data_IF_629263536763
#
_entry.id   IF_629263536763
#
_cell.length_a   1.000
_cell.length_b   1.000
_cell.length_c   1.000
_cell.angle_alpha   90.00
_cell.angle_beta   90.00
_cell.angle_gamma   90.00
#
_symmetry.space_group_name_H-M   'P 1'
#
loop_
_entity.id
_entity.type
_entity.pdbx_description
1 polymer ?
#
# COMPACT_ATOMS: atom_id res chain seq x y z
N UNK A 1 19.17 41.36 -4.39
CA UNK A 1 17.52 40.91 -3.75
C UNK A 1 17.11 40.25 -4.88
N UNK A 2 17.41 38.61 -4.79
CA UNK A 2 16.45 38.05 -5.96
C UNK A 2 15.90 36.58 -5.07
N UNK A 3 14.92 36.52 -4.31
CA UNK A 3 14.19 35.49 -3.62
C UNK A 3 13.57 34.36 -4.76
N UNK A 4 14.60 33.50 -4.82
CA UNK A 4 14.98 32.13 -5.26
C UNK A 4 13.45 31.59 -4.53
N UNK A 5 12.69 31.36 -4.98
CA UNK A 5 11.42 30.49 -4.30
C UNK A 5 12.07 29.34 -3.86
N UNK A 6 12.19 28.79 -2.63
CA UNK A 6 12.58 27.27 -2.64
C UNK A 6 11.50 26.59 -2.59
N UNK A 7 11.22 25.97 -3.85
CA UNK A 7 10.23 25.33 -3.95
C UNK A 7 10.63 24.01 -2.74
N UNK A 8 9.59 23.94 -1.76
CA UNK A 8 9.64 22.72 -1.04
C UNK A 8 10.28 21.64 -1.88
N UNK A 9 10.58 20.93 -1.57
CA UNK A 9 11.24 19.01 -2.47
C UNK A 9 10.86 18.58 -1.45
N UNK A 10 9.96 17.26 -2.03
CA UNK A 10 8.96 16.64 -1.72
C UNK A 10 10.03 15.47 -1.04
N UNK A 11 9.99 15.36 0.21
CA UNK A 11 10.69 14.20 0.69
C UNK A 11 10.34 12.82 0.19
N UNK A 12 11.20 12.03 -0.52
CA UNK A 12 10.56 10.72 -0.92
C UNK A 12 10.57 9.55 -0.01
N UNK A 13 9.82 8.63 -0.23
CA UNK A 13 9.61 7.89 1.43
C UNK A 13 8.76 6.84 0.14
N UNK A 14 8.93 5.71 0.48
CA UNK A 14 7.92 4.40 0.71
C UNK A 14 6.47 4.34 0.94
N UNK A 15 6.58 4.85 2.11
CA UNK A 15 4.95 5.44 2.89
C UNK A 15 5.18 6.09 3.84
N UNK A 16 3.83 6.48 4.14
CA UNK A 16 3.49 7.27 5.32
C UNK A 16 1.89 7.40 5.60
N UNK A 17 1.98 6.73 7.27
CA UNK A 17 0.66 6.65 7.84
C UNK A 17 0.67 7.91 9.04
N UNK A 18 -0.35 8.75 9.37
CA UNK A 18 -1.16 9.00 10.52
C UNK A 18 -1.69 8.75 10.60
N UNK A 19 -1.74 8.25 12.42
CA UNK A 19 -2.69 6.98 13.23
C UNK A 19 -3.27 7.62 14.58
N UNK A 20 -4.07 7.58 14.82
CA UNK A 20 -4.84 7.98 16.05
C UNK A 20 -4.99 6.45 16.99
N UNK A 21 -4.38 6.23 18.05
CA UNK A 21 -4.52 4.95 18.91
C UNK A 21 -4.98 5.28 20.12
N UNK A 22 -5.22 4.23 21.04
CA UNK A 22 -5.75 4.40 22.49
C UNK A 22 -4.31 3.74 23.34
N UNK A 23 -4.47 4.16 23.69
CA UNK A 23 -2.78 4.17 25.14
C UNK A 23 -3.46 2.69 25.75
N UNK A 24 -4.81 2.24 25.80
CA UNK A 24 -5.15 0.95 26.67
C UNK A 24 -4.87 0.20 26.01
N UNK A 25 -4.67 0.22 24.34
CA UNK A 25 -4.74 -1.04 23.73
C UNK A 25 -4.06 -0.82 22.11
N UNK A 26 -3.09 -0.50 22.16
CA UNK A 26 -2.69 0.55 20.86
C UNK A 26 -2.36 -0.03 19.56
N UNK A 27 -2.25 -1.76 19.83
CA UNK A 27 -2.46 -2.26 18.34
C UNK A 27 -3.93 -2.82 17.96
N UNK A 28 -5.25 -2.85 18.58
CA UNK A 28 -6.26 -3.48 18.16
C UNK A 28 -7.31 -2.24 18.23
N UNK A 29 -6.60 -1.26 18.58
CA UNK A 29 -7.68 0.42 18.67
C UNK A 29 -7.00 1.58 18.31
N UNK A 30 -6.74 1.19 16.93
CA UNK A 30 -6.53 2.28 15.94
C UNK A 30 -6.96 2.64 15.04
N UNK A 31 -6.79 4.48 14.52
CA UNK A 31 -7.54 4.48 13.51
C UNK A 31 -6.64 5.15 12.58
N UNK A 32 -6.70 4.87 10.78
CA UNK A 32 -5.73 5.61 10.54
C UNK A 32 -6.23 6.87 10.06
N UNK A 33 -5.87 8.04 9.65
CA UNK A 33 -6.12 9.06 9.76
C UNK A 33 -5.69 9.68 8.37
N UNK A 34 -4.62 9.52 8.08
CA UNK A 34 -3.93 9.08 6.36
C UNK A 34 -3.20 7.96 6.27
N UNK A 35 -3.36 7.57 5.00
CA UNK A 35 -2.14 6.82 4.41
C UNK A 35 -1.70 7.01 2.87
N UNK A 36 -0.61 7.00 2.69
CA UNK A 36 0.09 6.52 1.35
C UNK A 36 0.70 5.57 1.25
N UNK A 37 0.79 4.57 0.52
CA UNK A 37 1.67 3.68 0.59
C UNK A 37 2.31 3.41 1.46
N UNK A 38 1.48 2.74 2.50
CA UNK A 38 1.61 2.04 3.85
C UNK A 38 -0.07 0.71 3.91
N UNK A 39 0.16 -0.20 3.83
CA UNK A 39 -0.59 -1.09 4.20
C UNK A 39 -1.49 -1.12 5.85
N UNK A 40 -2.50 -1.55 6.06
CA UNK A 40 -3.48 -1.68 7.54
C UNK A 40 -2.31 -2.66 8.04
N UNK A 41 -2.40 -3.59 7.63
CA UNK A 41 -1.20 -5.12 8.26
C UNK A 41 -0.12 -4.66 8.79
N UNK A 42 0.63 -3.69 7.61
CA UNK A 42 1.75 -3.15 8.05
C UNK A 42 1.88 -2.32 9.59
N UNK A 43 0.84 -1.30 9.50
CA UNK A 43 0.70 -0.30 10.71
C UNK A 43 0.38 -0.97 11.68
N UNK A 44 -0.52 -2.23 11.51
CA UNK A 44 -0.95 -2.98 12.61
C UNK A 44 0.46 -3.69 13.59
N UNK A 45 1.28 -4.46 12.58
CA UNK A 45 2.51 -4.85 12.91
C UNK A 45 3.70 -3.91 13.41
N UNK A 46 3.93 -2.93 12.86
CA UNK A 46 4.84 -1.87 13.31
C UNK A 46 4.43 -1.08 14.85
N UNK A 47 2.44 -0.96 15.17
CA UNK A 47 1.85 -1.16 16.12
C UNK A 47 2.60 -1.45 17.57
N UNK A 48 1.90 -3.33 17.21
CA UNK A 48 2.60 -4.19 17.81
C UNK A 48 3.98 -4.37 18.42
N UNK A 49 5.05 -3.80 17.09
CA UNK A 49 6.16 -3.90 17.63
C UNK A 49 6.37 -2.26 18.77
N UNK A 50 5.87 -1.55 18.63
CA UNK A 50 6.20 -0.22 19.29
C UNK A 50 5.24 0.05 20.75
N UNK A 51 4.24 -0.66 20.81
CA UNK A 51 3.07 -0.59 21.80
C UNK A 51 3.61 -0.12 23.04
N UNK A 52 4.74 -0.77 23.65
CA UNK A 52 5.44 -0.97 25.27
C UNK A 52 5.64 1.20 24.96
N UNK A 53 6.57 1.27 24.19
CA UNK A 53 7.19 2.91 23.93
C UNK A 53 6.01 3.60 23.67
N UNK A 54 4.85 3.44 23.40
CA UNK A 54 4.04 4.58 22.88
C UNK A 54 3.29 4.71 24.40
N UNK A 55 2.97 3.77 25.21
CA UNK A 55 2.24 3.50 26.19
C UNK A 55 3.13 4.16 27.62
N UNK A 56 4.04 4.10 27.53
CA UNK A 56 5.22 4.35 28.82
C UNK A 56 5.61 5.95 28.39
N UNK A 57 5.21 6.69 27.59
CA UNK A 57 6.12 7.79 27.35
C UNK A 57 5.14 8.80 26.46
N UNK A 58 5.45 10.47 27.14
CA UNK A 58 4.72 11.35 26.47
C UNK A 58 4.79 11.71 24.77
N UNK A 59 6.00 11.09 24.27
CA UNK A 59 6.41 11.53 23.10
C UNK A 59 7.63 10.91 22.94
N UNK A 60 7.86 10.53 21.76
CA UNK A 60 9.23 9.34 21.06
C UNK A 60 8.92 9.47 19.84
N UNK A 61 10.71 8.40 19.62
CA UNK A 61 10.82 8.62 18.29
C UNK A 61 11.44 7.16 18.33
N UNK A 62 11.59 6.39 17.05
CA UNK A 62 12.27 4.89 17.32
C UNK A 62 12.30 4.68 15.28
N UNK A 63 13.04 3.32 15.36
CA UNK A 63 13.58 3.34 14.01
C UNK A 63 13.52 1.35 14.40
N UNK A 64 12.90 0.81 13.48
CA UNK A 64 12.03 -0.51 13.45
C UNK A 64 12.94 -0.96 12.09
N UNK A 65 14.19 -2.01 12.15
CA UNK A 65 14.85 -2.49 10.72
C UNK A 65 13.39 -3.56 10.15
N UNK A 66 13.02 -3.31 9.23
CA UNK A 66 12.30 -4.55 8.27
C UNK A 66 13.27 -5.41 7.58
N UNK A 67 12.39 -6.18 6.95
CA UNK A 67 13.53 -6.84 5.97
C UNK A 67 13.68 -6.27 5.04
N UNK A 68 13.31 -5.45 4.11
CA UNK A 68 14.14 -5.16 2.96
C UNK A 68 13.83 -3.28 2.96
N UNK A 69 13.33 -2.57 4.11
CA UNK A 69 12.70 -1.31 4.51
C UNK A 69 12.95 -1.04 5.77
N UNK A 70 13.02 0.57 6.21
CA UNK A 70 13.10 0.67 7.27
C UNK A 70 11.58 1.33 7.96
N UNK A 71 10.96 1.20 9.36
CA UNK A 71 10.46 2.42 9.54
C UNK A 71 10.42 3.08 10.57
N UNK A 72 10.58 4.67 10.02
CA UNK A 72 10.32 5.74 10.65
C UNK A 72 9.32 6.05 11.78
N UNK A 73 9.23 6.31 13.06
CA UNK A 73 8.22 6.21 14.07
C UNK A 73 8.28 7.59 14.67
N UNK A 74 7.70 8.58 14.75
CA UNK A 74 7.39 9.23 15.67
C UNK A 74 6.02 9.67 16.18
N UNK A 75 5.99 10.00 17.53
CA UNK A 75 4.42 9.46 18.41
C UNK A 75 5.03 10.80 19.30
N UNK A 76 3.23 10.89 19.74
CA UNK A 76 3.04 11.94 20.35
C UNK A 76 1.82 11.71 21.08
N UNK A 77 1.58 11.91 22.87
CA UNK A 77 0.19 11.70 23.55
C UNK A 77 -0.48 12.79 23.19
N UNK A 78 -1.87 12.71 23.38
CA UNK A 78 -2.95 13.13 23.14
C UNK A 78 -3.68 13.40 23.94
N UNK A 79 -3.35 14.31 25.13
CA UNK A 79 -4.23 13.86 26.17
C UNK A 79 -3.99 12.82 26.87
N UNK A 80 -4.77 11.57 27.94
CA UNK A 80 -4.62 10.77 29.09
C UNK A 80 -5.01 9.65 28.45
N UNK A 81 -5.44 9.58 27.09
CA UNK A 81 -6.38 8.40 26.33
C UNK A 81 -6.08 7.90 24.73
N UNK A 82 -5.11 8.87 24.31
CA UNK A 82 -5.06 8.65 23.14
C UNK A 82 -3.15 9.18 22.42
N UNK A 83 -2.85 8.24 21.45
CA UNK A 83 -1.55 9.00 20.54
C UNK A 83 -1.96 9.23 19.21
N UNK A 84 -0.77 9.83 19.19
CA UNK A 84 -0.70 10.20 17.70
C UNK A 84 0.70 9.92 16.77
N UNK A 85 0.34 8.86 15.95
CA UNK A 85 1.48 7.82 15.59
C UNK A 85 1.85 8.27 14.11
N UNK A 86 3.04 8.73 13.90
CA UNK A 86 3.52 8.92 12.79
C UNK A 86 4.71 7.86 11.93
N UNK A 87 4.49 7.01 10.94
CA UNK A 87 5.58 5.93 10.47
C UNK A 87 5.11 6.59 9.03
N UNK A 88 6.89 6.74 8.55
CA UNK A 88 7.23 7.04 7.36
C UNK A 88 8.27 4.97 7.16
N UNK A 89 7.85 4.61 5.81
CA UNK A 89 8.86 3.56 5.38
C UNK A 89 9.44 4.34 4.65
N UNK A 90 10.72 3.83 4.93
CA UNK A 90 11.91 4.62 3.66
C UNK A 90 12.69 2.80 3.73
N UNK A 91 13.62 3.21 2.30
CA UNK A 91 14.75 2.92 2.36
C UNK A 91 15.78 2.07 3.19
N UNK A 92 16.49 0.89 3.46
CA UNK A 92 17.31 1.09 4.33
C UNK A 92 18.68 1.67 4.11
N UNK A 93 18.59 2.05 2.81
CA UNK A 93 19.96 2.66 2.21
C UNK A 93 20.38 4.02 2.31
N UNK A 94 18.72 4.36 2.32
CA UNK A 94 18.70 5.91 2.84
C UNK A 94 18.87 6.63 3.96
N UNK A 95 19.79 6.84 4.80
CA UNK A 95 19.58 7.22 6.06
C UNK A 95 19.36 9.00 6.29
N UNK A 96 20.16 9.99 4.80
CA UNK A 96 19.64 11.11 4.82
C UNK A 96 18.47 11.60 4.78
N UNK A 97 17.33 11.24 5.30
CA UNK A 97 15.88 11.83 4.54
C UNK A 97 15.37 11.70 6.74
N UNK A 98 15.98 11.33 7.61
CA UNK A 98 15.74 11.18 9.13
C UNK A 98 15.52 12.32 9.69
N UNK A 99 16.55 14.01 9.40
CA UNK A 99 16.15 15.20 9.61
C UNK A 99 15.09 15.99 9.06
N UNK A 100 14.71 15.16 7.72
CA UNK A 100 13.48 15.91 7.18
C UNK A 100 12.47 15.27 7.83
N UNK A 101 12.62 14.01 7.64
CA UNK A 101 11.20 13.26 8.09
C UNK A 101 10.99 13.89 9.62
N UNK A 102 11.55 14.27 10.34
CA UNK A 102 11.32 14.81 12.13
C UNK A 102 10.88 16.27 11.78
N UNK A 103 11.16 16.78 11.09
CA UNK A 103 10.94 18.31 11.01
C UNK A 103 9.66 18.13 10.34
N UNK A 104 8.92 16.92 9.42
CA UNK A 104 8.05 17.03 8.98
C UNK A 104 6.99 16.34 9.76
N UNK A 105 7.41 15.60 11.00
CA UNK A 105 6.32 14.99 11.54
C UNK A 105 5.91 16.09 12.91
N UNK A 106 7.03 17.12 13.17
CA UNK A 106 6.87 18.71 14.13
C UNK A 106 5.49 19.50 13.26
N UNK A 107 5.47 19.54 11.78
CA UNK A 107 4.54 20.30 11.32
C UNK A 107 2.81 19.67 10.87
N UNK A 108 3.07 17.95 11.21
CA UNK A 108 1.87 17.31 11.03
C UNK A 108 1.78 17.49 12.69
N UNK A 109 1.77 17.32 13.26
CA UNK A 109 1.49 17.53 15.13
C UNK A 109 1.02 18.49 15.19
N UNK A 110 2.20 20.05 14.56
CA UNK A 110 1.50 21.04 15.09
C UNK A 110 -0.07 21.54 14.07
N UNK A 111 -0.17 20.92 13.22
CA UNK A 111 -1.70 21.04 12.57
C UNK A 111 -2.46 19.88 13.33
N UNK A 112 -2.56 19.46 14.17
CA UNK A 112 -3.44 18.01 14.60
C UNK A 112 -3.44 18.74 15.85
N UNK A 113 -2.96 19.67 16.73
CA UNK A 113 -3.26 20.39 17.56
C UNK A 113 -4.06 21.85 17.32
N UNK A 114 -4.58 22.38 15.99
CA UNK A 114 -4.84 23.31 15.64
C UNK A 114 -6.67 22.64 15.53
N UNK A 115 -7.97 22.89 16.80
CA UNK A 115 -9.07 21.67 16.08
C UNK A 115 -9.65 22.39 14.89
N UNK A 116 -9.13 23.40 13.95
CA UNK A 116 -9.71 24.26 12.72
C UNK A 116 -9.03 23.58 11.67
N UNK A 117 -8.53 22.39 11.22
CA UNK A 117 -7.77 22.13 9.99
C UNK A 117 -7.00 20.79 9.62
N UNK A 118 -8.18 19.46 9.72
CA UNK A 118 -8.13 18.46 9.27
C UNK A 118 -7.75 18.36 7.64
N UNK A 119 -8.08 19.41 7.04
CA UNK A 119 -7.69 19.63 5.55
C UNK A 119 -6.29 20.20 5.07
N UNK A 120 -5.92 21.35 6.16
CA UNK A 120 -4.30 21.38 6.03
C UNK A 120 -3.42 20.32 6.44
N UNK A 121 -3.96 19.40 7.54
CA UNK A 121 -2.89 18.42 8.05
C UNK A 121 -3.26 17.50 6.47
N UNK A 122 -3.91 17.12 6.15
CA UNK A 122 -4.45 16.57 5.19
C UNK A 122 -3.29 16.57 3.88
N UNK A 123 -3.20 18.27 3.47
CA UNK A 123 -2.46 18.60 2.42
C UNK A 123 -1.25 18.53 2.67
N UNK A 124 -0.69 18.99 3.95
CA UNK A 124 0.81 18.36 4.58
C UNK A 124 1.00 16.75 4.36
N UNK A 125 0.43 16.22 4.65
CA UNK A 125 0.87 14.62 4.47
C UNK A 125 0.79 14.31 2.73
N UNK A 126 -0.07 15.01 1.71
CA UNK A 126 -0.32 14.67 0.54
C UNK A 126 0.98 15.63 -0.38
N UNK A 127 1.42 16.54 -0.01
CA UNK A 127 2.09 17.16 -0.82
C UNK A 127 3.94 17.09 -0.50
N UNK A 128 4.32 16.92 0.93
CA UNK A 128 5.74 17.19 1.06
C UNK A 128 6.04 15.41 0.76
N UNK A 129 5.33 14.19 0.51
CA UNK A 129 5.68 13.20 0.48
C UNK A 129 5.47 12.67 -1.20
N UNK A 130 6.35 12.33 -1.62
CA UNK A 130 6.48 11.81 -2.48
C UNK A 130 6.73 9.87 -2.53
N UNK A 131 5.43 9.06 -3.39
CA UNK A 131 5.91 7.78 -3.24
C UNK A 131 6.37 7.26 -4.59
N UNK A 132 7.89 6.77 -5.10
CA UNK A 132 8.13 6.18 -6.00
C UNK A 132 6.92 5.13 -6.85
N UNK A 133 7.22 5.45 -8.49
CA UNK A 133 6.14 4.41 -9.16
C UNK A 133 7.06 3.79 -9.52
N UNK A 134 6.18 2.43 -9.55
CA UNK A 134 7.12 1.26 -10.48
C UNK A 134 6.65 1.61 -12.03
N UNK A 135 7.36 1.40 -13.06
CA UNK A 135 7.56 1.30 -14.38
C UNK A 135 7.58 0.05 -15.26
N UNK A 136 7.80 -0.61 -14.90
CA UNK A 136 8.34 -1.81 -15.16
C UNK A 136 7.11 -3.37 -15.29
N UNK A 137 5.76 -2.78 -15.17
CA UNK A 137 4.25 -3.68 -14.76
C UNK A 137 3.54 -3.28 -16.25
N UNK A 138 3.29 -4.51 -17.04
CA UNK A 138 2.92 -4.31 -18.85
C UNK A 138 1.33 -4.06 -17.98
N UNK A 139 0.50 -4.86 -17.15
CA UNK A 139 -0.58 -5.64 -17.24
C UNK A 139 -1.18 -5.95 -15.76
N UNK A 140 -2.13 -5.21 -15.17
CA UNK A 140 -2.82 -5.59 -14.04
C UNK A 140 -3.91 -6.66 -14.53
N UNK A 141 -4.67 -7.09 -13.69
CA UNK A 141 -5.24 -8.17 -13.28
C UNK A 141 -5.79 -9.02 -12.26
N UNK A 142 -7.00 -8.11 -11.59
CA UNK A 142 -7.92 -9.08 -10.54
C UNK A 142 -9.16 -9.78 -11.23
N UNK A 143 -8.83 -10.87 -10.46
CA UNK A 143 -9.74 -12.18 -11.40
C UNK A 143 -10.23 -12.68 -10.26
N UNK A 144 -11.61 -12.84 -10.50
CA UNK A 144 -12.07 -14.17 -9.14
C UNK A 144 -11.79 -15.47 -9.55
N UNK A 145 -12.74 -16.08 -8.92
CA UNK A 145 -11.56 -17.60 -8.84
C UNK A 145 -12.52 -18.03 -9.95
N UNK A 146 -14.23 -17.49 -10.34
CA UNK A 146 -14.34 -17.84 -11.03
C UNK A 146 -13.47 -17.59 -12.90
N UNK A 147 -12.63 -16.87 -12.95
CA UNK A 147 -12.28 -16.21 -13.95
C UNK A 147 -12.26 -15.24 -14.66
N UNK A 148 -13.51 -14.32 -14.04
CA UNK A 148 -14.10 -13.36 -14.06
C UNK A 148 -13.33 -12.12 -13.98
N UNK A 149 -12.92 -11.03 -14.68
CA UNK A 149 -12.24 -9.78 -14.56
C UNK A 149 -12.80 -8.98 -13.76
N UNK A 150 -12.40 -8.76 -12.75
CA UNK A 150 -13.04 -7.64 -12.01
C UNK A 150 -12.58 -6.06 -11.96
N UNK A 151 -11.26 -6.23 -12.45
CA UNK A 151 -10.43 -4.89 -13.08
C UNK A 151 -9.35 -5.23 -14.28
N UNK A 152 -8.88 -4.53 -14.94
CA UNK A 152 -7.73 -4.56 -15.79
C UNK A 152 -7.55 -3.81 -16.16
N UNK A 153 -6.18 -3.27 -16.22
CA UNK A 153 -5.73 -2.13 -16.84
C UNK A 153 -4.04 -3.07 -17.44
N UNK A 154 -3.57 -2.48 -18.50
CA UNK A 154 -2.63 -2.92 -19.92
C UNK A 154 -2.36 -1.65 -19.98
N UNK A 155 -0.76 -1.73 -19.86
CA UNK A 155 0.13 -0.81 -20.81
C UNK A 155 0.19 -0.47 -22.51
N UNK A 156 -0.49 0.59 -22.50
CA UNK A 156 0.01 0.89 -24.19
C UNK A 156 -1.29 0.30 -24.84
N UNK A 157 -0.96 0.25 -26.27
CA UNK A 157 -1.62 -0.15 -27.42
C UNK A 157 -1.50 -1.79 -27.45
N UNK A 158 -1.31 -2.78 -26.39
CA UNK A 158 -1.54 -4.32 -26.77
C UNK A 158 -2.89 -4.58 -26.60
N UNK A 159 -3.40 -4.39 -28.11
CA UNK A 159 -4.73 -4.37 -28.22
C UNK A 159 -5.38 -6.22 -28.37
N UNK A 160 -4.25 -7.00 -28.30
CA UNK A 160 -4.54 -7.99 -28.62
C UNK A 160 -4.88 -8.69 -26.73
N UNK A 161 -4.35 -8.10 -26.06
CA UNK A 161 -3.95 -8.66 -24.68
C UNK A 161 -5.39 -7.83 -24.34
N UNK A 162 -5.86 -6.88 -24.55
CA UNK A 162 -7.12 -6.05 -24.55
C UNK A 162 -8.13 -6.40 -24.82
N UNK A 163 -8.02 -7.12 -26.18
CA UNK A 163 -9.54 -7.91 -26.37
C UNK A 163 -9.35 -9.33 -25.92
N UNK A 164 -8.42 -9.53 -25.29
CA UNK A 164 -8.60 -10.89 -24.55
C UNK A 164 -8.57 -11.13 -23.00
N UNK A 165 -8.99 -9.80 -22.62
CA UNK A 165 -8.93 -10.19 -21.23
C UNK A 165 -9.99 -11.23 -20.62
N UNK A 166 -10.94 -11.67 -20.62
CA UNK A 166 -11.79 -12.56 -20.29
C UNK A 166 -11.04 -13.90 -20.01
N UNK A 167 -10.16 -14.22 -21.45
CA UNK A 167 -9.53 -15.29 -21.85
C UNK A 167 -8.46 -15.39 -20.98
N UNK A 168 -7.39 -14.44 -20.89
CA UNK A 168 -6.49 -14.21 -19.89
C UNK A 168 -7.03 -14.73 -18.28
N UNK A 169 -8.21 -14.15 -18.14
CA UNK A 169 -8.90 -13.95 -16.52
C UNK A 169 -8.91 -15.49 -16.36
N UNK A 170 -9.97 -16.03 -17.38
CA UNK A 170 -9.73 -17.77 -17.14
C UNK A 170 -8.84 -18.52 -17.53
N UNK A 171 -7.68 -18.02 -17.80
CA UNK A 171 -6.43 -18.84 -18.16
C UNK A 171 -5.96 -18.33 -16.99
N UNK A 172 -5.81 -17.82 -16.09
CA UNK A 172 -5.21 -17.51 -14.30
C UNK A 172 -5.54 -18.05 -13.79
N UNK A 173 -7.30 -18.03 -13.52
CA UNK A 173 -7.35 -19.23 -12.54
C UNK A 173 -7.81 -20.12 -12.69
N UNK A 174 -8.23 -20.86 -14.05
CA UNK A 174 -7.23 -21.97 -14.25
C UNK A 174 -6.08 -22.70 -13.62
N UNK A 175 -5.29 -22.04 -13.99
CA UNK A 175 -3.50 -22.61 -13.88
C UNK A 175 -4.04 -22.17 -11.80
N UNK A 176 -4.91 -21.23 -11.79
CA UNK A 176 -4.81 -21.25 -9.99
C UNK A 176 -5.46 -22.37 -9.18
N UNK A 177 -6.39 -22.54 -9.60
CA UNK A 177 -7.47 -23.93 -9.63
C UNK A 177 -6.53 -25.14 -9.74
N UNK A 178 -5.75 -25.59 -10.64
CA UNK A 178 -5.02 -26.55 -10.87
C UNK A 178 -3.69 -26.74 -10.11
N UNK A 179 -3.23 -25.51 -9.96
CA UNK A 179 -1.79 -25.48 -8.90
C UNK A 179 -2.09 -25.59 -7.52
N UNK A 180 -3.70 -25.60 -7.04
CA UNK A 180 -4.42 -25.90 -5.81
C UNK A 180 -4.82 -27.68 -5.70
N UNK A 181 -4.54 -28.53 -7.11
CA UNK A 181 -4.80 -29.62 -7.17
C UNK A 181 -3.36 -30.49 -7.18
N UNK A 182 -2.20 -29.70 -7.75
CA UNK A 182 -1.18 -30.09 -7.89
C UNK A 182 -0.73 -30.44 -6.44
N UNK A 183 -0.18 -29.01 -5.41
CA UNK A 183 -0.18 -28.33 -4.38
C UNK A 183 -0.66 -29.23 -2.87
N UNK A 184 -1.35 -30.15 -3.74
CA UNK A 184 -2.09 -31.09 -2.01
C UNK A 184 -1.83 -30.90 -0.95
N UNK A 185 -2.21 -30.23 -0.03
CA UNK A 185 -2.52 -30.15 1.66
C UNK A 185 -1.02 -29.63 1.93
N UNK A 186 -0.26 -28.74 1.71
CA UNK A 186 0.58 -27.40 1.93
C UNK A 186 -0.19 -26.81 1.61
N UNK A 187 -0.38 -26.20 3.33
CA UNK A 187 -0.91 -24.99 3.68
C UNK A 187 -0.45 -23.63 3.05
N UNK A 188 0.42 -23.53 2.42
CA UNK A 188 1.57 -22.62 1.65
C UNK A 188 1.84 -22.49 0.11
N UNK A 189 0.95 -23.85 -0.41
CA UNK A 189 1.30 -23.71 -2.16
C UNK A 189 0.30 -22.92 -2.49
N UNK A 190 0.24 -21.56 -2.67
CA UNK A 190 -0.32 -20.56 -3.59
C UNK A 190 0.17 -20.48 -4.77
N UNK A 191 -0.17 -20.22 -6.32
CA UNK A 191 0.66 -20.17 -7.54
C UNK A 191 1.19 -18.81 -7.12
N UNK A 192 2.16 -18.28 -7.79
CA UNK A 192 2.98 -17.12 -7.55
C UNK A 192 3.34 -16.70 -8.23
N UNK A 193 3.99 -17.13 -9.30
CA UNK A 193 4.74 -17.17 -10.34
C UNK A 193 3.50 -17.97 -12.12
N UNK A 194 3.58 -17.30 -12.98
CA UNK A 194 3.91 -17.83 -14.41
C UNK A 194 4.57 -17.21 -15.39
N UNK A 195 5.53 -18.16 -15.64
CA UNK A 195 6.23 -17.33 -16.91
C UNK A 195 6.26 -17.78 -18.36
N UNK A 196 5.70 -16.62 -19.23
CA UNK A 196 5.61 -16.74 -20.58
C UNK A 196 7.03 -16.32 -21.31
N UNK A 197 8.05 -16.53 -20.92
CA UNK A 197 9.55 -16.00 -21.87
C UNK A 197 9.91 -15.17 -20.64
N UNK A 198 10.18 -14.01 -21.45
CA UNK A 198 11.05 -12.63 -21.07
C UNK A 198 9.81 -11.92 -20.07
N UNK A 199 8.69 -12.47 -19.96
CA UNK A 199 7.26 -11.44 -19.10
C UNK A 199 6.73 -12.31 -17.96
N UNK A 200 6.53 -12.38 -16.92
CA UNK A 200 6.22 -13.14 -15.81
C UNK A 200 4.62 -12.92 -15.19
N UNK A 201 3.66 -13.38 -15.18
CA UNK A 201 2.30 -12.92 -14.22
C UNK A 201 2.96 -13.47 -12.68
N UNK A 202 3.35 -12.18 -12.04
CA UNK A 202 3.23 -12.55 -10.45
C UNK A 202 1.81 -12.45 -10.08
N UNK A 203 1.25 -13.01 -8.88
CA UNK A 203 -0.03 -13.22 -8.20
C UNK A 203 0.19 -13.24 -6.57
N UNK A 204 -1.02 -12.68 -6.29
CA UNK A 204 -1.38 -13.22 -4.70
C UNK A 204 -2.32 -13.13 -5.05
N UNK A 205 -2.94 -14.40 -3.94
CA UNK A 205 -4.21 -14.55 -3.67
C UNK A 205 -4.81 -13.72 -2.50
N UNK A 206 -6.17 -13.68 -2.43
CA UNK A 206 -6.66 -13.01 -1.14
C UNK A 206 -8.14 -13.65 -1.04
N UNK A 207 -8.47 -14.62 -0.44
CA UNK A 207 -10.06 -14.57 0.05
C UNK A 207 -10.51 -15.43 -1.57
N UNK A 208 -11.45 -14.72 -2.34
CA UNK A 208 -11.80 -15.07 -3.60
C UNK A 208 -11.35 -14.79 -4.92
N UNK A 209 -10.08 -13.89 -4.85
CA UNK A 209 -9.69 -12.56 -6.24
C UNK A 209 -7.92 -13.18 -5.96
N UNK A 210 -7.39 -13.35 -7.21
CA UNK A 210 -6.49 -13.27 -7.69
C UNK A 210 -5.93 -11.88 -8.02
N UNK A 211 -4.87 -11.39 -7.54
CA UNK A 211 -3.63 -10.45 -8.27
C UNK A 211 -3.56 -10.97 -9.20
N UNK A 212 -3.09 -10.17 -10.22
CA UNK A 212 -1.73 -10.72 -10.92
C UNK A 212 -1.60 -9.99 -11.92
N UNK A 213 -0.20 -9.72 -11.65
CA UNK A 213 0.57 -8.40 -12.33
C UNK A 213 1.79 -8.98 -13.27
N UNK A 214 1.63 -8.92 -14.66
CA UNK A 214 2.35 -9.08 -15.83
C UNK A 214 3.35 -8.00 -15.95
N UNK A 215 4.78 -8.37 -15.98
CA UNK A 215 5.75 -7.48 -15.42
C UNK A 215 7.35 -7.98 -16.22
N UNK A 216 8.57 -7.66 -16.16
CA UNK A 216 9.52 -8.24 -16.83
C UNK A 216 10.30 -8.98 -15.58
N UNK A 217 10.82 -8.01 -14.74
CA UNK A 217 11.40 -8.56 -13.24
C UNK A 217 10.63 -7.98 -12.32
N UNK A 218 10.59 -8.91 -10.84
CA UNK A 218 10.18 -8.74 -9.70
C UNK A 218 11.32 -7.89 -8.87
N UNK A 219 10.90 -6.64 -8.48
CA UNK A 219 11.40 -5.87 -7.93
C UNK A 219 11.10 -5.96 -5.65
N UNK A 220 11.63 -5.33 -4.96
CA UNK A 220 10.73 -5.45 -3.45
C UNK A 220 10.01 -4.55 -3.48
N UNK A 221 10.10 -3.17 -4.13
CA UNK A 221 9.15 -2.15 -4.23
C UNK A 221 7.69 -2.72 -5.17
N UNK A 222 8.19 -3.30 -6.16
CA UNK A 222 6.90 -3.86 -6.81
C UNK A 222 5.99 -5.05 -5.71
N UNK A 223 6.79 -6.17 -5.27
CA UNK A 223 6.44 -6.93 -4.49
C UNK A 223 5.32 -6.59 -3.55
N UNK A 224 5.63 -5.10 -3.13
CA UNK A 224 5.21 -4.23 -1.69
C UNK A 224 3.94 -3.90 -2.22
N UNK A 225 4.21 -3.27 -3.60
CA UNK A 225 2.95 -2.64 -4.25
C UNK A 225 1.61 -3.78 -4.38
N UNK A 226 2.26 -4.76 -4.82
CA UNK A 226 1.30 -5.79 -5.20
C UNK A 226 0.43 -6.02 -4.15
N UNK A 227 0.94 -5.84 -2.41
CA UNK A 227 0.48 -6.47 -1.41
C UNK A 227 -0.42 -4.98 -0.98
N UNK A 228 0.09 -3.87 -1.18
CA UNK A 228 -0.17 -2.40 -1.20
C UNK A 228 -2.23 -2.72 -1.46
N UNK A 229 -1.89 -2.63 -2.79
CA UNK A 229 -2.62 -2.55 -3.91
C UNK A 229 -4.20 -3.64 -3.65
N UNK A 230 -3.65 -5.01 -3.10
CA UNK A 230 -4.81 -6.07 -2.89
C UNK A 230 -5.35 -5.34 -1.24
N UNK A 231 -4.65 -4.57 -0.49
CA UNK A 231 -5.20 -4.51 0.04
C UNK A 231 -6.34 -3.19 0.44
N UNK A 232 -6.11 -2.37 -0.30
CA UNK A 232 -6.67 -0.97 -1.21
C UNK A 232 -7.72 -1.09 -1.88
N UNK A 233 -7.83 -2.48 -2.54
CA UNK A 233 -8.81 -3.18 -3.04
C UNK A 233 -10.03 -3.61 -2.33
N UNK A 234 -9.91 -4.43 -1.62
CA UNK A 234 -10.63 -4.91 -0.16
C UNK A 234 -11.23 -3.68 0.35
N UNK A 235 -9.99 -2.94 0.99
CA UNK A 235 -10.93 -1.69 1.60
C UNK A 235 -11.62 -1.03 1.12
N UNK A 236 -11.40 -1.07 -0.39
CA UNK A 236 -12.57 0.09 -1.36
C UNK A 236 -14.34 -0.98 -1.56
N UNK A 237 -13.86 -1.71 -1.80
CA UNK A 237 -15.27 -2.52 -2.58
C UNK A 237 -15.26 -3.98 -1.80
N UNK A 238 -14.99 -3.94 -0.67
CA UNK A 238 -15.53 -5.34 0.29
C UNK A 238 -16.78 -5.73 -0.06
N UNK A 239 -17.75 -4.82 0.34
CA UNK A 239 -19.20 -5.11 -0.31
C UNK A 239 -19.58 -5.54 -1.81
N UNK A 240 -18.82 -5.24 -2.37
CA UNK A 240 -18.93 -4.97 -3.88
C UNK A 240 -18.47 -6.40 -4.56
N UNK A 241 -17.72 -6.60 -3.94
CA UNK A 241 -16.85 -8.04 -3.93
C UNK A 241 -17.68 -9.38 -3.35
N UNK A 242 -18.66 -9.14 -2.30
CA UNK A 242 -19.59 -10.01 -1.71
C UNK A 242 -20.22 -10.46 -2.81
N UNK A 243 -20.41 -9.82 -3.21
CA UNK A 243 -22.08 -9.02 -4.47
C UNK A 243 -21.95 -9.35 -5.59
N UNK A 244 -20.66 -9.37 -5.99
CA UNK A 244 -20.11 -8.91 -7.38
C UNK A 244 -21.12 -10.40 -8.32
N UNK A 245 -21.81 -9.71 -9.31
CA UNK A 245 -22.63 -9.95 -9.97
C UNK A 245 -21.39 -9.75 -11.59
N UNK A 246 -20.72 -9.61 -12.02
CA UNK A 246 -19.75 -9.57 -13.24
C UNK A 246 -19.92 -8.34 -13.78
N UNK A 247 -20.21 -7.03 -13.27
CA UNK A 247 -20.44 -5.66 -13.52
C UNK A 247 -19.45 -5.16 -13.00
N UNK A 248 -18.01 -5.19 -13.88
CA UNK A 248 -16.86 -4.50 -13.35
C UNK A 248 -17.05 -2.97 -13.66
N UNK A 249 -18.02 -1.98 -13.68
CA UNK A 249 -18.12 -0.68 -13.95
C UNK A 249 -17.71 -0.51 -12.56
N UNK A 250 -18.27 -0.70 -11.56
CA UNK A 250 -18.13 -0.44 -10.01
C UNK A 250 -16.28 -0.37 -10.10
N UNK A 251 -15.44 -1.20 -10.57
CA UNK A 251 -14.65 -1.12 -9.86
C UNK A 251 -13.36 -0.05 -10.84
N UNK A 252 -13.73 0.73 -11.59
CA UNK A 252 -13.12 1.30 -12.94
C UNK A 252 -12.50 2.56 -11.97
N UNK A 253 -12.58 3.31 -11.40
CA UNK A 253 -12.50 4.00 -10.46
C UNK A 253 -10.81 3.44 -9.67
N UNK A 254 -10.50 2.88 -9.63
CA UNK A 254 -9.49 2.12 -9.05
C UNK A 254 -7.98 1.87 -9.55
N UNK A 255 -8.51 2.86 -10.55
CA UNK A 255 -7.20 3.02 -12.27
C UNK A 255 -6.58 4.60 -11.27
N UNK A 256 -7.52 5.31 -10.58
CA UNK A 256 -6.53 6.25 -9.93
C UNK A 256 -5.56 5.70 -8.55
N UNK A 257 -6.25 5.02 -7.91
CA UNK A 257 -5.71 4.01 -6.89
C UNK A 257 -4.11 4.00 -7.58
N UNK A 258 -4.21 2.98 -8.64
CA UNK A 258 -3.39 1.99 -9.34
C UNK A 258 -2.01 3.14 -9.78
N UNK A 259 -2.72 4.18 -10.13
CA UNK A 259 -1.62 4.97 -10.66
C UNK A 259 -0.86 5.71 -9.75
N UNK A 260 -0.82 5.47 -8.47
CA UNK A 260 -0.66 5.87 -7.45
C UNK A 260 0.69 5.38 -7.16
N UNK A 261 1.02 4.22 -7.60
CA UNK A 261 1.65 3.06 -7.54
C UNK A 261 2.42 2.81 -8.77
N UNK A 262 1.73 2.70 -9.56
CA UNK A 262 2.38 2.24 -11.09
C UNK A 262 2.64 3.22 -12.12
N UNK A 263 3.53 3.03 -12.91
CA UNK A 263 3.40 3.87 -14.64
C UNK A 263 2.68 3.20 -15.85
N UNK A 264 1.80 2.80 -15.68
CA UNK A 264 0.65 1.92 -16.66
C UNK A 264 -0.44 2.82 -17.16
#
# INVERSE_FOLDING_TARGET
MSKDSKKNKSIKVLGIGLIQTSLENPKENFRVIFKKGIGKAMISKILNSFEKEIIENEQGRSFIPLENFTAFINFYRSGNEKAQVIIYIDDKENPHTFPQLYLHSKKIIAACKSESDNEKMLEICENLVEIPRVSNVFGVFFVDNGGSPMFTKIMGKRADIIKSEEQVGGFISALFSFSKIILKDANEGELKEISFGNQTFHTIAKEKIIFAFLTDEMTPLLERYMHILSEEFFERYEDKIENFKCDISEFYEFEETLNKYLEI
#
